data_IF_440150064233
#
_entry.id   IF_440150064233
#
_cell.length_a   1.000
_cell.length_b   1.000
_cell.length_c   1.000
_cell.angle_alpha   90.00
_cell.angle_beta   90.00
_cell.angle_gamma   90.00
#
_symmetry.space_group_name_H-M   'P 1'
#
loop_
_entity.id
_entity.type
_entity.pdbx_description
1 polymer ?
#
# COMPACT_ATOMS: atom_id res chain seq x y z
N UNK A 1 5.77 13.09 27.20
CA UNK A 1 5.61 12.53 25.81
C UNK A 1 4.51 12.89 25.28
N UNK A 2 4.09 13.38 23.98
CA UNK A 2 3.07 13.27 22.85
C UNK A 2 3.59 12.17 22.32
N UNK A 3 2.63 11.09 21.59
CA UNK A 3 2.95 9.90 21.05
C UNK A 3 1.62 10.34 20.02
N UNK A 4 2.34 10.48 18.33
CA UNK A 4 1.21 10.93 17.20
C UNK A 4 1.16 9.38 16.37
N UNK A 5 0.18 9.14 16.23
CA UNK A 5 0.10 7.67 15.68
C UNK A 5 -0.34 8.61 14.08
N UNK A 6 0.10 7.61 13.41
CA UNK A 6 -0.09 8.02 11.77
C UNK A 6 -1.80 6.98 11.48
N UNK A 7 -2.28 8.17 10.47
CA UNK A 7 -3.68 7.31 10.06
C UNK A 7 -3.79 6.40 9.34
N UNK A 8 -2.83 5.64 8.54
CA UNK A 8 -2.78 5.07 7.67
C UNK A 8 -1.67 3.59 8.59
N UNK A 9 -2.09 3.43 10.02
CA UNK A 9 -1.49 2.54 10.10
C UNK A 9 -1.85 0.52 9.72
N UNK A 10 -0.64 -0.04 9.28
CA UNK A 10 -1.03 -1.40 9.15
C UNK A 10 -1.54 -2.06 8.15
N UNK A 11 -1.88 -3.21 7.96
CA UNK A 11 -2.90 -4.13 6.76
C UNK A 11 -3.08 -2.77 5.78
N UNK A 12 -3.25 -2.48 4.69
CA UNK A 12 -3.86 -2.17 3.71
C UNK A 12 -5.08 -3.00 3.20
N UNK A 13 -5.87 -2.59 2.65
CA UNK A 13 -7.32 -3.06 2.03
C UNK A 13 -6.74 -4.13 1.05
N UNK A 14 -6.02 -4.32 0.31
CA UNK A 14 -5.37 -5.61 -0.64
C UNK A 14 -4.96 -6.30 -0.01
N UNK A 15 -4.16 -5.97 1.49
CA UNK A 15 -3.62 -7.60 2.07
C UNK A 15 -5.01 -7.95 3.22
N UNK A 16 -5.54 -6.84 3.48
CA UNK A 16 -6.87 -7.47 4.45
C UNK A 16 -7.41 -8.50 3.72
N UNK A 17 -7.47 -8.12 2.45
CA UNK A 17 -8.76 -8.71 1.21
C UNK A 17 -8.17 -10.18 1.31
N UNK A 18 -6.95 -10.17 1.01
CA UNK A 18 -6.27 -11.63 0.82
C UNK A 18 -5.96 -12.44 1.73
N UNK A 19 -5.99 -11.97 3.12
CA UNK A 19 -5.97 -12.60 3.86
C UNK A 19 -7.58 -13.06 4.74
N UNK A 20 -8.49 -12.34 4.27
CA UNK A 20 -10.35 -12.80 4.56
C UNK A 20 -10.38 -14.02 3.26
N UNK A 21 -10.18 -13.28 2.13
CA UNK A 21 -10.14 -14.99 1.31
C UNK A 21 -9.90 -16.19 1.28
N UNK A 22 -8.08 -15.79 1.81
CA UNK A 22 -7.70 -17.41 2.95
C UNK A 22 -8.33 -18.04 3.38
N UNK A 23 -8.65 -17.62 4.67
CA UNK A 23 -9.69 -17.54 5.55
C UNK A 23 -10.77 -17.79 5.96
N UNK A 24 -11.86 -17.57 4.31
CA UNK A 24 -12.61 -18.18 3.92
C UNK A 24 -12.53 -19.28 3.18
N UNK A 25 -11.56 -19.95 2.95
CA UNK A 25 -11.12 -20.97 2.16
C UNK A 25 -10.28 -21.95 2.75
N UNK A 26 -10.13 -21.94 4.20
CA UNK A 26 -9.40 -22.70 4.91
C UNK A 26 -9.96 -24.26 5.03
N UNK A 27 -9.23 -25.40 5.35
CA UNK A 27 -7.77 -25.08 4.64
C UNK A 27 -7.15 -24.87 3.08
N UNK A 28 -6.12 -24.15 3.14
CA UNK A 28 -6.08 -23.95 1.90
C UNK A 28 -4.55 -24.02 1.62
N UNK A 29 -3.88 -23.94 0.47
CA UNK A 29 -2.48 -23.27 0.33
C UNK A 29 -2.94 -22.03 -0.38
N UNK A 30 -1.77 -21.15 -0.44
CA UNK A 30 -1.22 -20.03 -1.32
C UNK A 30 -0.40 -19.83 -1.79
N UNK A 31 -0.51 -19.88 -3.36
CA UNK A 31 0.74 -19.33 -3.90
C UNK A 31 1.57 -18.34 -3.82
N UNK A 32 2.87 -18.66 -3.88
CA UNK A 32 3.34 -17.74 -2.62
C UNK A 32 3.16 -17.29 -1.29
N UNK A 33 3.88 -16.55 -0.50
CA UNK A 33 3.39 -16.10 1.03
C UNK A 33 2.60 -15.07 0.62
N UNK A 34 0.95 -14.68 1.10
CA UNK A 34 0.20 -14.23 1.17
C UNK A 34 0.24 -12.90 1.61
N UNK A 35 1.70 -12.42 2.28
CA UNK A 35 2.33 -11.36 3.25
C UNK A 35 3.18 -11.76 3.33
N UNK A 36 4.36 -10.80 3.20
CA UNK A 36 5.97 -10.49 3.56
C UNK A 36 6.25 -10.44 5.04
N UNK A 37 5.55 -11.31 6.06
CA UNK A 37 5.75 -11.11 7.46
C UNK A 37 5.63 -12.06 7.66
N UNK A 38 6.90 -13.09 8.79
CA UNK A 38 6.80 -13.96 8.93
C UNK A 38 5.68 -14.71 10.18
N UNK A 39 5.73 -13.59 11.17
CA UNK A 39 4.92 -13.58 11.76
C UNK A 39 3.35 -14.13 11.87
N UNK A 40 3.18 -13.62 10.62
CA UNK A 40 1.11 -13.38 10.20
C UNK A 40 1.40 -15.01 9.56
N UNK A 41 2.44 -15.20 8.58
CA UNK A 41 2.77 -16.18 8.03
C UNK A 41 2.45 -17.56 8.64
N UNK A 42 3.25 -18.01 9.93
CA UNK A 42 3.44 -18.51 10.88
C UNK A 42 1.82 -18.70 11.79
N UNK A 43 1.28 -17.52 12.12
CA UNK A 43 0.22 -17.71 12.63
C UNK A 43 -1.44 -18.15 11.11
N UNK A 44 -1.15 -17.57 10.47
CA UNK A 44 -1.90 -18.52 9.36
C UNK A 44 -1.35 -20.12 8.97
N UNK A 45 -0.63 -20.75 8.85
CA UNK A 45 -0.56 -22.39 9.53
C UNK A 45 -1.15 -22.47 10.12
N UNK A 46 -1.48 -22.09 11.44
CA UNK A 46 -2.01 -22.77 12.39
C UNK A 46 -3.73 -22.91 12.29
N UNK A 47 -3.81 -21.48 11.34
CA UNK A 47 -5.09 -21.58 10.71
C UNK A 47 -5.67 -22.97 9.63
N UNK A 48 -4.51 -23.40 9.26
CA UNK A 48 -4.54 -24.72 7.96
C UNK A 48 -4.42 -23.57 6.63
N UNK A 49 -3.53 -22.58 6.86
CA UNK A 49 -3.32 -21.93 5.55
C UNK A 49 -1.63 -21.99 4.88
N UNK A 50 -1.55 -22.25 4.11
CA UNK A 50 -0.20 -23.02 4.09
C UNK A 50 0.38 -22.29 2.59
N UNK A 51 1.70 -21.50 2.77
CA UNK A 51 2.69 -21.08 1.78
C UNK A 51 3.21 -22.29 0.74
N UNK A 52 2.77 -22.62 -0.61
CA UNK A 52 3.86 -23.00 -1.69
C UNK A 52 4.14 -22.18 -2.77
N UNK A 53 5.77 -22.80 -2.98
CA UNK A 53 6.17 -21.90 -4.10
C UNK A 53 6.22 -22.16 -5.24
N UNK A 54 5.80 -23.83 -5.14
CA UNK A 54 6.08 -24.85 -6.46
C UNK A 54 4.81 -25.45 -6.86
N UNK A 55 4.14 -25.41 -7.70
CA UNK A 55 2.29 -25.68 -7.89
C UNK A 55 2.88 -27.30 -8.24
N UNK A 56 3.63 -27.96 -8.70
CA UNK A 56 3.85 -28.89 -8.43
C UNK A 56 3.53 -30.25 -7.42
N UNK A 57 3.47 -29.33 -6.32
CA UNK A 57 2.84 -30.10 -4.92
C UNK A 57 1.70 -29.62 -4.58
N UNK A 58 0.69 -29.02 -5.41
CA UNK A 58 -0.79 -29.11 -5.58
C UNK A 58 -1.30 -29.89 -6.20
N UNK A 59 -2.62 -30.28 -5.47
CA UNK A 59 -3.26 -31.47 -5.91
C UNK A 59 -4.72 -31.23 -6.66
N UNK A 60 -5.30 -32.45 -6.98
CA UNK A 60 -6.16 -31.98 -7.72
C UNK A 60 -7.67 -31.66 -6.65
N UNK A 61 -8.47 -30.65 -6.43
CA UNK A 61 -8.83 -30.49 -5.46
C UNK A 61 -8.62 -29.76 -4.41
N UNK A 62 -7.31 -29.48 -4.23
CA UNK A 62 -6.86 -28.28 -3.52
C UNK A 62 -7.54 -27.26 -3.53
N UNK A 63 -7.70 -26.11 -2.46
CA UNK A 63 -8.24 -24.84 -2.35
C UNK A 63 -6.62 -23.86 -2.73
N UNK A 64 -6.05 -23.19 -3.48
CA UNK A 64 -5.50 -22.51 -4.05
C UNK A 64 -5.91 -21.17 -4.29
N UNK A 65 -5.41 -20.22 -3.23
CA UNK A 65 -5.49 -18.86 -2.82
C UNK A 65 -4.27 -17.90 -3.72
N UNK A 66 -4.38 -17.32 -4.50
CA UNK A 66 -3.41 -16.09 -5.18
C UNK A 66 -3.73 -15.26 -4.32
N UNK A 67 -2.23 -14.99 -3.74
CA UNK A 67 -2.06 -13.76 -3.00
C UNK A 67 -1.95 -12.25 -3.29
N UNK A 68 -2.45 -11.26 -2.85
CA UNK A 68 -2.17 -9.93 -3.17
C UNK A 68 -1.19 -9.13 -4.36
N UNK A 69 -0.59 -9.52 -4.46
CA UNK A 69 0.90 -9.51 -5.58
C UNK A 69 0.53 -9.91 -7.01
N UNK A 70 -0.60 -10.81 -6.86
CA UNK A 70 -0.92 -11.95 -7.86
C UNK A 70 -0.17 -13.09 -8.67
N UNK A 71 0.00 -13.22 -9.81
CA UNK A 71 0.32 -14.44 -10.38
C UNK A 71 0.08 -14.38 -12.42
N UNK A 72 1.37 -14.97 -12.96
CA UNK A 72 1.33 -15.28 -14.12
C UNK A 72 -0.17 -15.59 -14.64
N UNK A 73 -0.71 -15.41 -15.78
CA UNK A 73 -1.31 -16.36 -16.45
C UNK A 73 -1.63 -17.68 -16.46
N UNK A 74 -0.29 -17.93 -16.90
CA UNK A 74 0.25 -19.18 -16.91
C UNK A 74 0.07 -19.94 -15.55
N UNK A 75 0.73 -19.20 -14.64
CA UNK A 75 0.35 -20.26 -13.39
C UNK A 75 -0.96 -20.39 -13.32
N UNK A 76 -2.11 -19.26 -13.30
CA UNK A 76 -3.60 -19.80 -13.29
C UNK A 76 -4.13 -21.29 -14.49
N UNK A 77 -3.24 -21.37 -15.69
CA UNK A 77 -3.41 -22.16 -16.08
C UNK A 77 -2.99 -23.67 -16.24
N UNK A 78 -1.72 -23.37 -14.94
CA UNK A 78 -1.27 -24.77 -14.80
C UNK A 78 -2.69 -24.94 -13.54
N UNK A 79 -2.60 -24.29 -12.79
CA UNK A 79 -3.58 -24.41 -11.77
C UNK A 79 -4.85 -25.20 -11.92
N UNK A 80 -5.03 -24.34 -12.94
CA UNK A 80 -6.70 -25.49 -13.90
C UNK A 80 -6.45 -26.81 -14.43
N UNK A 81 -4.84 -26.63 -14.38
CA UNK A 81 -5.04 -28.64 -15.55
C UNK A 81 -4.75 -29.34 -14.60
N UNK A 82 -4.34 -28.89 -13.08
CA UNK A 82 -4.24 -29.46 -12.21
C UNK A 82 -5.08 -29.80 -11.71
N UNK A 83 -6.64 -29.12 -11.85
CA UNK A 83 -8.09 -29.09 -11.22
C UNK A 83 -8.28 -28.63 -9.92
N UNK A 84 -7.40 -27.69 -9.31
CA UNK A 84 -7.48 -26.91 -8.52
C UNK A 84 -8.52 -26.25 -8.31
N UNK A 85 -9.03 -25.73 -7.00
CA UNK A 85 -10.07 -24.62 -7.07
C UNK A 85 -9.43 -23.11 -6.45
N UNK A 86 -9.15 -22.77 -7.40
CA UNK A 86 -8.74 -21.23 -7.52
C UNK A 86 -9.22 -20.21 -7.07
N UNK A 87 -8.49 -19.55 -5.58
CA UNK A 87 -9.28 -17.91 -5.17
C UNK A 87 -8.39 -16.86 -5.76
N UNK A 88 -8.72 -16.19 -6.87
CA UNK A 88 -7.82 -15.00 -7.03
C UNK A 88 -8.00 -13.74 -5.89
N UNK A 89 -7.40 -13.87 -4.72
CA UNK A 89 -7.14 -12.06 -4.52
C UNK A 89 -6.19 -11.33 -4.15
N UNK A 90 -5.76 -11.29 -5.83
CA UNK A 90 -5.12 -10.56 -6.29
C UNK A 90 -5.66 -9.11 -5.87
N UNK A 91 -4.92 -7.93 -5.35
CA UNK A 91 -5.22 -6.60 -5.36
C UNK A 91 -5.58 -5.64 -6.37
N UNK A 92 -6.71 -5.24 -6.44
CA UNK A 92 -7.33 -4.52 -7.73
C UNK A 92 -6.24 -3.29 -8.12
N UNK A 93 -5.47 -2.81 -7.17
CA UNK A 93 -4.33 -2.11 -8.07
C UNK A 93 -3.51 -3.11 -9.40
N UNK A 94 -3.25 -4.04 -8.48
CA UNK A 94 -2.18 -5.14 -9.03
C UNK A 94 -2.69 -5.55 -10.31
N UNK A 95 -4.08 -5.88 -10.24
CA UNK A 95 -4.73 -6.15 -11.49
C UNK A 95 -4.96 -5.03 -12.48
N UNK A 96 -5.46 -3.90 -12.13
CA UNK A 96 -4.75 -2.94 -13.21
C UNK A 96 -3.53 -2.95 -14.17
N UNK A 97 -2.44 -2.68 -13.61
CA UNK A 97 -1.16 -2.93 -13.67
C UNK A 97 -1.14 -4.05 -14.96
N UNK A 98 -1.68 -4.80 -14.61
CA UNK A 98 -1.61 -6.12 -15.28
C UNK A 98 -2.20 -6.09 -16.34
N UNK A 99 -3.62 -6.05 -16.64
CA UNK A 99 -4.42 -5.16 -17.50
C UNK A 99 -3.83 -4.06 -18.25
N UNK A 100 -3.61 -3.10 -18.02
CA UNK A 100 -2.21 -2.04 -19.07
C UNK A 100 -1.09 -2.85 -19.60
N UNK A 101 -0.40 -3.22 -18.97
CA UNK A 101 0.60 -4.14 -19.48
C UNK A 101 0.08 -5.01 -20.29
N UNK A 102 -0.67 -5.29 -20.56
CA UNK A 102 -1.80 -6.70 -21.12
C UNK A 102 -2.12 -5.53 -22.70
N UNK A 103 -2.74 -5.14 -22.10
CA UNK A 103 -3.37 -4.25 -23.40
C UNK A 103 -2.45 -3.38 -23.93
N UNK A 104 -1.42 -3.15 -23.77
CA UNK A 104 -0.32 -2.04 -24.78
C UNK A 104 0.98 -2.97 -24.93
N UNK A 105 0.98 -4.27 -24.18
CA UNK A 105 1.80 -5.05 -25.75
C UNK A 105 0.84 -5.73 -26.40
N UNK A 106 -0.35 -6.05 -26.70
CA UNK A 106 -1.26 -6.40 -27.50
C UNK A 106 -1.26 -4.95 -28.48
N UNK A 107 -1.19 -3.75 -28.41
CA UNK A 107 -1.49 -2.70 -29.20
C UNK A 107 0.44 -2.53 -29.80
N UNK A 108 1.35 -3.06 -29.60
CA UNK A 108 2.36 -3.18 -29.88
C UNK A 108 3.40 -2.22 -29.60
N UNK A 109 3.79 -1.89 -28.21
CA UNK A 109 4.20 -1.46 -27.24
C UNK A 109 5.28 -2.28 -26.32
N UNK A 110 6.41 -1.83 -26.68
CA UNK A 110 7.75 -2.93 -25.49
C UNK A 110 7.24 -2.59 -24.28
N UNK A 111 7.22 -3.04 -23.27
CA UNK A 111 7.25 -2.55 -21.96
C UNK A 111 8.33 -2.61 -21.14
N UNK A 112 7.75 -1.66 -20.02
CA UNK A 112 8.96 -1.31 -19.71
C UNK A 112 8.42 -1.20 -17.81
N UNK A 113 9.23 -2.05 -17.10
CA UNK A 113 8.05 -2.34 -15.68
C UNK A 113 9.39 -1.94 -14.66
N UNK A 114 9.14 -0.34 -14.26
CA UNK A 114 9.78 0.15 -12.91
C UNK A 114 9.82 -0.41 -12.25
N UNK A 115 10.51 -1.32 -11.01
CA UNK A 115 10.20 -2.45 -10.68
C UNK A 115 11.59 -3.58 -10.15
N UNK A 116 11.66 -3.97 -8.97
CA UNK A 116 12.26 -5.18 -8.31
C UNK A 116 12.07 -6.44 -9.24
N UNK A 117 13.31 -6.62 -10.17
CA UNK A 117 13.15 -8.00 -10.68
C UNK A 117 12.69 -9.09 -9.95
N UNK A 118 13.03 -9.36 -9.08
CA UNK A 118 12.74 -10.34 -7.99
C UNK A 118 11.55 -10.63 -7.30
N UNK A 119 10.91 -9.39 -7.54
CA UNK A 119 9.55 -9.09 -6.39
C UNK A 119 8.41 -9.91 -6.94
N UNK A 120 7.47 -10.60 -6.36
CA UNK A 120 6.57 -11.62 -6.39
C UNK A 120 5.50 -10.67 -7.93
N UNK A 121 5.05 -9.39 -7.43
CA UNK A 121 4.39 -8.84 -7.94
C UNK A 121 4.82 -8.13 -9.44
N UNK A 122 6.25 -8.17 -9.33
CA UNK A 122 6.58 -7.89 -10.89
C UNK A 122 6.56 -8.61 -11.77
N UNK A 123 7.08 -9.71 -11.33
CA UNK A 123 7.15 -10.96 -11.92
C UNK A 123 5.77 -11.99 -12.37
N UNK A 124 4.76 -11.37 -11.55
CA UNK A 124 3.34 -11.34 -11.64
C UNK A 124 2.67 -10.92 -13.39
N UNK A 125 3.37 -9.32 -12.94
CA UNK A 125 3.05 -8.39 -14.20
C UNK A 125 3.40 -8.65 -15.51
N UNK A 126 4.96 -9.21 -15.21
CA UNK A 126 5.63 -9.62 -16.72
C UNK A 126 4.99 -11.14 -17.54
N UNK A 127 3.98 -11.90 -17.06
CA UNK A 127 3.38 -12.58 -17.39
C UNK A 127 2.59 -12.24 -18.44
N UNK A 128 1.67 -10.81 -18.26
CA UNK A 128 1.10 -10.39 -19.43
C UNK A 128 1.15 -9.77 -20.02
N UNK A 129 2.78 -9.61 -20.31
CA UNK A 129 2.94 -9.07 -21.71
C UNK A 129 3.58 -9.86 -23.18
N UNK A 130 3.10 -9.71 -24.06
CA UNK A 130 3.19 -10.36 -25.48
C UNK A 130 4.73 -11.13 -25.33
N UNK A 131 5.45 -9.94 -24.77
CA UNK A 131 6.98 -10.13 -25.50
C UNK A 131 7.58 -10.15 -24.31
N UNK A 132 8.85 -10.40 -23.78
CA UNK A 132 9.41 -9.97 -22.27
C UNK A 132 9.78 -8.71 -22.23
N UNK A 133 9.19 -8.23 -21.14
CA UNK A 133 9.60 -6.51 -20.71
C UNK A 133 10.73 -6.42 -20.31
N UNK A 134 11.23 -5.51 -20.12
CA UNK A 134 12.05 -5.09 -19.61
C UNK A 134 11.68 -4.32 -18.01
N UNK A 135 12.68 -4.80 -16.86
CA UNK A 135 12.41 -4.39 -15.79
C UNK A 135 13.79 -3.88 -15.63
N UNK A 136 13.26 -3.04 -14.24
CA UNK A 136 14.70 -1.56 -14.51
C UNK A 136 14.36 -1.28 -13.25
N UNK A 137 15.55 -1.47 -12.12
CA UNK A 137 15.12 -0.56 -10.48
C UNK A 137 15.48 0.85 -11.24
N UNK A 138 16.43 1.47 -12.15
CA UNK A 138 17.18 2.72 -12.50
C UNK A 138 17.39 2.80 -13.72
N UNK A 139 17.19 4.14 -14.42
CA UNK A 139 17.36 4.65 -15.60
C UNK A 139 18.40 3.97 -16.40
N UNK A 140 19.56 3.69 -15.99
CA UNK A 140 20.41 3.25 -16.55
C UNK A 140 20.24 1.31 -16.82
N UNK A 141 19.61 1.03 -16.28
CA UNK A 141 18.85 -0.23 -16.89
C UNK A 141 18.12 -0.05 -18.19
N UNK A 142 17.36 1.06 -18.50
CA UNK A 142 16.42 0.92 -19.50
C UNK A 142 17.23 1.21 -20.89
N UNK A 143 16.50 0.46 -22.15
CA UNK A 143 17.02 0.81 -23.18
C UNK A 143 16.37 1.14 -24.10
N UNK A 144 15.77 2.01 -25.09
CA UNK A 144 15.18 2.63 -25.86
C UNK A 144 15.48 2.22 -27.17
N UNK A 145 16.66 1.52 -27.94
CA UNK A 145 16.83 1.18 -28.88
C UNK A 145 15.94 0.54 -29.76
N UNK A 146 15.69 -0.71 -29.15
CA UNK A 146 15.03 -2.43 -30.45
C UNK A 146 13.25 -0.96 -30.32
N UNK A 147 12.67 -0.18 -30.50
CA UNK A 147 11.20 -0.12 -30.76
C UNK A 147 11.15 1.47 -31.08
N UNK A 148 10.13 1.75 -31.12
CA UNK A 148 9.17 2.99 -31.99
C UNK A 148 8.17 3.04 -30.68
N UNK A 149 8.23 2.50 -30.15
CA UNK A 149 6.47 2.51 -28.58
C UNK A 149 6.79 1.76 -27.56
N UNK A 150 7.02 2.71 -26.84
CA UNK A 150 7.33 1.96 -25.12
C UNK A 150 5.85 2.69 -24.38
N UNK A 151 5.43 1.57 -23.51
CA UNK A 151 4.65 1.80 -22.41
C UNK A 151 5.33 1.40 -21.28
N UNK A 152 5.64 2.57 -20.36
CA UNK A 152 6.13 2.58 -18.62
C UNK A 152 5.45 2.81 -17.85
N UNK A 153 5.07 1.48 -17.17
CA UNK A 153 4.34 1.13 -15.70
C UNK A 153 5.07 1.14 -14.72
N UNK A 154 4.58 1.32 -13.27
CA UNK A 154 5.31 0.90 -12.12
C UNK A 154 5.08 -0.26 -11.25
N UNK A 155 6.02 -1.02 -10.39
CA UNK A 155 5.20 -1.65 -9.24
C UNK A 155 4.57 -0.90 -8.51
N UNK A 156 3.71 -1.28 -7.75
CA UNK A 156 2.33 -0.39 -7.08
C UNK A 156 3.38 0.28 -5.66
N UNK A 157 4.10 -0.20 -5.21
CA UNK A 157 5.41 -0.22 -4.14
C UNK A 157 6.81 0.72 -4.99
N UNK A 158 6.39 1.05 -5.90
CA UNK A 158 7.67 1.73 -6.32
C UNK A 158 8.08 3.31 -5.65
N UNK A 159 9.01 3.85 -6.37
CA UNK A 159 9.44 5.18 -5.61
C UNK A 159 8.46 6.52 -6.47
N UNK A 160 8.04 7.62 -6.10
CA UNK A 160 7.32 8.22 -7.11
C UNK A 160 8.85 9.31 -7.24
N UNK A 161 9.04 9.62 -6.79
CA UNK A 161 9.99 10.71 -6.76
C UNK A 161 11.33 10.30 -8.22
N UNK A 162 11.77 8.53 -7.96
CA UNK A 162 12.39 7.88 -8.50
C UNK A 162 11.23 7.69 -9.63
N UNK A 163 10.75 7.43 -9.85
CA UNK A 163 9.52 7.25 -11.16
C UNK A 163 9.46 8.50 -12.19
N UNK A 164 9.69 9.90 -11.27
CA UNK A 164 9.84 11.36 -11.99
C UNK A 164 10.82 11.65 -12.98
N UNK A 165 12.35 11.15 -12.06
CA UNK A 165 13.06 11.81 -12.39
C UNK A 165 13.66 10.15 -13.54
N UNK A 166 13.37 9.16 -13.82
CA UNK A 166 13.54 8.12 -14.66
C UNK A 166 12.65 8.78 -15.89
N UNK A 167 11.15 9.42 -15.91
CA UNK A 167 10.44 9.68 -16.40
C UNK A 167 11.12 10.99 -17.27
N UNK A 168 11.61 12.62 -16.72
CA UNK A 168 12.00 12.82 -17.06
C UNK A 168 13.49 13.02 -17.80
N UNK A 169 14.26 11.86 -17.56
CA UNK A 169 15.47 11.67 -18.09
C UNK A 169 14.93 10.66 -19.85
N UNK A 170 13.92 10.32 -19.67
CA UNK A 170 13.43 9.67 -20.84
C UNK A 170 13.17 10.55 -21.56
N UNK A 171 11.82 11.41 -21.10
CA UNK A 171 11.28 12.44 -22.02
C UNK A 171 12.19 13.17 -22.77
N UNK A 172 13.52 13.47 -22.26
CA UNK A 172 14.58 14.31 -22.56
C UNK A 172 15.40 13.46 -24.00
N UNK A 173 15.53 12.07 -23.70
CA UNK A 173 16.07 11.28 -25.06
C UNK A 173 15.07 11.51 -26.19
N UNK A 174 13.94 11.17 -26.34
CA UNK A 174 12.46 11.39 -27.14
C UNK A 174 12.56 12.69 -27.40
N UNK A 175 12.14 13.45 -27.01
CA UNK A 175 12.55 14.70 -27.77
C UNK A 175 13.36 14.93 -28.90
N UNK A 176 14.18 14.35 -29.09
CA UNK A 176 14.95 14.36 -30.60
C UNK A 176 14.60 13.02 -31.56
N UNK A 177 13.61 12.08 -31.09
CA UNK A 177 13.49 10.61 -31.84
C UNK A 177 12.38 11.08 -32.11
N UNK A 178 11.71 9.90 -33.12
CA UNK A 178 10.51 9.67 -33.26
C UNK A 178 9.59 8.50 -32.92
N UNK A 179 10.64 8.39 -31.49
CA UNK A 179 9.79 7.29 -29.99
C UNK A 179 8.77 7.74 -29.34
N UNK A 180 7.36 6.67 -29.39
CA UNK A 180 6.41 7.61 -28.82
C UNK A 180 6.56 6.52 -27.63
N UNK A 181 6.27 6.99 -25.97
CA UNK A 181 6.25 6.72 -24.84
C UNK A 181 5.56 6.96 -24.06
N UNK A 182 4.62 6.16 -23.22
CA UNK A 182 3.49 6.14 -22.66
C UNK A 182 3.61 6.38 -21.42
N UNK A 183 3.29 6.99 -20.36
CA UNK A 183 3.89 6.71 -18.82
C UNK A 183 2.35 6.49 -18.24
N UNK A 184 2.67 5.56 -17.00
CA UNK A 184 1.63 5.14 -16.30
C UNK A 184 1.97 5.12 -14.96
N UNK A 185 1.68 6.43 -13.98
CA UNK A 185 1.97 5.91 -12.87
C UNK A 185 1.01 5.09 -12.17
N UNK A 186 1.61 3.99 -11.86
CA UNK A 186 0.83 2.94 -10.76
C UNK A 186 1.25 2.69 -10.20
N UNK A 187 1.87 3.12 -9.35
CA UNK A 187 2.01 3.95 -7.66
C UNK A 187 0.55 3.47 -6.76
N UNK A 188 0.31 2.37 -6.13
CA UNK A 188 -0.22 2.65 -5.22
C UNK A 188 -1.41 3.95 -4.22
N UNK A 189 -2.41 4.28 -4.46
CA UNK A 189 -2.63 5.38 -3.34
C UNK A 189 -2.21 5.07 -2.18
N UNK A 190 -2.33 3.87 -1.23
CA UNK A 190 -2.14 3.84 0.31
C UNK A 190 -0.17 3.83 0.28
N UNK A 191 0.45 3.19 -0.60
CA UNK A 191 1.80 3.86 -0.99
C UNK A 191 1.96 5.11 -0.75
N UNK A 192 1.48 5.85 -1.76
CA UNK A 192 2.21 7.47 -1.23
C UNK A 192 1.27 7.81 -0.22
N UNK A 193 0.52 7.42 0.29
CA UNK A 193 -0.49 8.35 1.52
C UNK A 193 0.11 8.38 2.34
N UNK A 194 0.89 7.12 3.02
CA UNK A 194 1.65 6.28 3.97
C UNK A 194 3.18 7.07 4.10
N UNK A 195 3.57 7.05 2.50
CA UNK A 195 5.11 7.72 2.49
C UNK A 195 4.53 9.52 2.60
N UNK A 196 3.38 10.29 1.92
CA UNK A 196 3.31 11.70 2.49
C UNK A 196 3.58 12.44 4.21
N UNK A 197 2.60 11.19 4.74
CA UNK A 197 2.69 10.55 5.73
C UNK A 197 3.98 10.60 6.58
N UNK A 198 4.42 10.04 6.66
CA UNK A 198 5.77 9.91 6.90
C UNK A 198 6.67 10.80 7.09
N UNK A 199 6.77 11.54 5.34
CA UNK A 199 7.27 12.77 5.10
C UNK A 199 7.11 14.12 6.63
N UNK A 200 5.74 14.23 6.33
CA UNK A 200 5.02 14.80 7.53
C UNK A 200 5.53 14.50 8.92
N UNK A 201 5.33 13.84 9.38
CA UNK A 201 5.42 13.14 11.06
C UNK A 201 6.80 13.22 11.17
N UNK A 202 8.14 12.38 10.43
CA UNK A 202 9.91 12.61 10.63
C UNK A 202 9.77 14.08 10.21
N UNK A 203 9.11 15.22 9.88
CA UNK A 203 9.66 16.54 9.80
C UNK A 203 9.48 17.21 11.30
N UNK A 204 8.30 16.72 11.79
CA UNK A 204 7.74 17.67 13.08
C UNK A 204 7.66 16.69 14.52
N UNK A 205 8.17 15.55 14.25
CA UNK A 205 8.66 14.78 15.77
C UNK A 205 9.64 14.73 16.06
N UNK A 206 10.00 14.91 17.09
CA UNK A 206 11.47 14.43 17.80
C UNK A 206 11.89 13.20 17.37
N UNK A 207 11.36 12.20 17.09
CA UNK A 207 11.64 10.93 16.74
C UNK A 207 10.62 9.83 16.19
N UNK A 208 10.88 9.42 15.15
CA UNK A 208 9.88 8.25 14.32
C UNK A 208 10.09 6.72 14.69
N UNK A 209 9.04 5.55 15.10
CA UNK A 209 9.23 4.85 15.40
C UNK A 209 8.27 4.05 13.94
N UNK A 210 8.52 3.41 13.05
CA UNK A 210 8.55 2.38 12.55
C UNK A 210 8.54 1.06 12.61
N UNK A 211 6.86 0.60 12.46
CA UNK A 211 6.36 -1.19 12.89
C UNK A 211 6.50 -1.40 11.43
N UNK A 212 7.16 -2.57 11.40
CA UNK A 212 7.40 -3.59 10.38
C UNK A 212 7.83 -5.09 10.45
N UNK A 213 7.89 -5.88 9.70
CA UNK A 213 8.87 -7.34 9.72
C UNK A 213 10.03 -6.77 8.82
N UNK A 214 11.18 -7.60 9.79
CA UNK A 214 12.79 -7.24 8.80
C UNK A 214 12.66 -7.78 7.65
N UNK A 215 11.63 -9.22 6.85
CA UNK A 215 11.88 -9.33 5.46
C UNK A 215 10.95 -8.30 4.71
N UNK A 216 9.91 -7.15 5.02
CA UNK A 216 9.21 -6.49 4.49
C UNK A 216 10.32 -5.66 3.36
N UNK A 217 9.81 -5.51 2.27
CA UNK A 217 10.65 -5.00 1.61
C UNK A 217 10.21 -3.58 1.50
N UNK A 218 8.72 -3.53 1.61
CA UNK A 218 7.55 -1.85 1.68
C UNK A 218 8.07 -1.35 3.04
N UNK A 219 8.41 -2.22 3.87
CA UNK A 219 8.64 -1.74 5.77
C UNK A 219 10.26 -1.47 5.42
N UNK A 220 11.42 -1.90 5.26
CA UNK A 220 12.65 -1.56 4.85
C UNK A 220 12.67 -0.03 4.64
N UNK A 221 11.70 -0.35 3.40
CA UNK A 221 12.01 1.42 2.47
C UNK A 221 11.07 2.43 3.01
N UNK A 222 10.27 2.34 3.63
CA UNK A 222 9.36 3.21 4.56
C UNK A 222 10.35 3.76 6.14
N UNK A 223 11.08 2.86 6.43
CA UNK A 223 11.81 2.73 7.17
C UNK A 223 13.13 3.91 6.91
N UNK A 224 13.48 3.23 5.16
CA UNK A 224 14.91 4.48 5.40
C UNK A 224 14.23 5.96 4.38
N UNK A 225 13.39 5.88 4.03
CA UNK A 225 12.43 7.44 3.42
C UNK A 225 12.42 7.92 5.17
N UNK A 226 12.24 7.30 5.95
CA UNK A 226 11.49 8.34 7.41
C UNK A 226 13.08 8.52 7.60
N UNK A 227 14.00 8.07 8.02
CA UNK A 227 15.27 8.17 8.59
C UNK A 227 16.28 8.85 7.77
N UNK A 228 16.26 9.08 6.35
CA UNK A 228 16.84 10.13 5.29
C UNK A 228 16.27 11.80 6.09
N UNK A 229 14.65 11.58 6.83
CA UNK A 229 14.52 12.78 7.13
C UNK A 229 14.64 13.33 8.70
N UNK A 230 14.75 12.51 9.31
CA UNK A 230 14.80 11.88 10.66
C UNK A 230 15.77 11.05 11.56
N UNK A 231 17.00 11.31 12.06
CA UNK A 231 17.84 10.63 12.03
C UNK A 231 17.98 9.65 13.71
N UNK A 232 16.58 10.52 14.40
CA UNK A 232 15.94 9.44 15.49
C UNK A 232 14.92 8.29 14.78
N UNK A 233 15.01 7.85 13.90
CA UNK A 233 13.71 6.58 13.31
C UNK A 233 14.33 5.73 13.26
N UNK A 234 13.65 5.16 14.49
CA UNK A 234 13.49 3.36 14.65
C UNK A 234 12.82 2.49 14.20
N UNK A 235 13.28 1.19 13.50
CA UNK A 235 12.72 0.28 13.13
C UNK A 235 12.36 -0.51 14.43
N UNK A 236 11.18 -1.09 14.19
CA UNK A 236 10.42 -2.12 15.10
C UNK A 236 9.37 -3.30 14.79
N UNK A 237 10.75 -4.90 14.81
CA UNK A 237 9.96 -5.79 14.18
C UNK A 237 8.93 -6.49 15.46
N UNK A 238 10.06 -6.40 17.06
CA UNK A 238 9.29 -6.73 18.01
C UNK A 238 8.94 -5.40 19.57
N UNK A 239 8.45 -6.21 20.73
CA UNK A 239 8.43 -5.51 21.42
C UNK A 239 10.55 -5.12 22.24
N UNK A 240 10.55 -6.40 21.87
CA UNK A 240 12.37 -6.07 22.48
C UNK A 240 12.92 -5.02 21.64
N UNK A 241 12.66 -4.77 20.46
CA UNK A 241 13.32 -3.56 19.92
C UNK A 241 12.75 -2.25 20.13
N UNK A 242 12.11 -2.10 20.80
CA UNK A 242 11.44 -0.57 21.91
C UNK A 242 12.39 -0.51 23.19
N UNK A 243 12.71 -1.76 23.64
CA UNK A 243 13.84 -1.99 25.40
C UNK A 243 14.58 -0.88 24.98
N UNK A 244 15.42 -1.24 23.33
CA UNK A 244 16.42 -0.67 23.35
C UNK A 244 16.56 0.94 23.17
N UNK A 245 15.29 1.31 22.95
CA UNK A 245 14.95 2.96 22.46
C UNK A 245 14.85 3.71 23.81
N UNK A 246 15.57 4.65 24.40
CA UNK A 246 14.75 5.50 25.47
C UNK A 246 14.09 6.54 24.58
N UNK A 247 12.84 6.26 24.84
CA UNK A 247 11.72 6.76 23.96
C UNK A 247 11.53 7.97 24.97
N UNK A 248 11.67 7.73 26.17
CA UNK A 248 11.53 8.95 27.13
C UNK A 248 12.33 10.35 26.86
N UNK A 249 13.33 10.10 25.87
CA UNK A 249 14.09 11.16 25.52
C UNK A 249 13.50 12.06 24.85
N UNK A 250 12.36 12.09 24.21
CA UNK A 250 11.69 12.54 23.01
C UNK A 250 10.05 12.96 23.79
N UNK A 251 10.03 14.54 23.43
CA UNK A 251 9.16 15.42 23.66
C UNK A 251 7.61 14.81 22.31
N UNK A 252 7.63 14.35 21.29
CA UNK A 252 7.24 14.21 20.33
C UNK A 252 7.53 12.56 19.60
N UNK A 253 6.99 11.90 19.47
CA UNK A 253 7.08 10.39 19.11
C UNK A 253 6.00 10.15 17.99
N UNK A 254 6.55 10.08 16.70
CA UNK A 254 5.06 9.52 15.62
C UNK A 254 5.49 7.92 15.32
N UNK A 255 4.54 7.57 15.64
CA UNK A 255 4.33 6.09 15.21
C UNK A 255 3.70 5.70 13.74
N UNK A 256 4.42 4.93 13.19
CA UNK A 256 3.98 4.10 11.60
C UNK A 256 4.60 2.91 11.72
N UNK A 257 3.53 2.59 10.38
CA UNK A 257 3.50 1.06 10.55
C UNK A 257 3.00 0.46 9.06
N UNK A 258 3.92 -0.39 8.48
CA UNK A 258 4.24 -0.59 6.95
C UNK A 258 2.65 -1.42 6.67
N UNK A 259 2.15 -1.77 5.37
CA UNK A 259 0.74 -2.49 4.58
C UNK A 259 0.97 -3.55 5.40
N UNK A 260 2.19 -4.48 5.57
CA UNK A 260 2.42 -5.77 6.18
C UNK A 260 2.23 -5.75 7.73
N UNK A 261 1.96 -4.96 8.41
CA UNK A 261 2.34 -5.05 9.87
C UNK A 261 0.89 -5.35 10.37
N UNK A 262 0.36 -6.34 11.30
CA UNK A 262 -0.84 -6.85 12.20
C UNK A 262 -1.19 -5.47 12.69
N UNK A 263 -2.34 -5.73 13.21
CA UNK A 263 -3.21 -4.39 13.90
C UNK A 263 -2.93 -4.78 15.86
N UNK A 264 -2.59 -6.65 15.87
CA UNK A 264 -2.12 -6.94 16.85
C UNK A 264 -1.03 -6.16 17.54
N UNK A 265 0.52 -6.30 16.59
CA UNK A 265 1.32 -5.43 16.85
C UNK A 265 1.76 -4.47 17.33
N UNK A 266 1.06 -3.80 16.40
CA UNK A 266 0.96 -2.05 16.78
C UNK A 266 0.49 -1.63 17.73
N UNK A 267 -0.80 -2.54 18.30
CA UNK A 267 -1.35 -1.97 19.68
C UNK A 267 -0.69 -2.89 20.59
N UNK A 268 0.46 -3.50 21.07
CA UNK A 268 1.44 -3.91 21.40
C UNK A 268 2.07 -3.35 21.46
N UNK A 269 3.08 -1.92 20.83
CA UNK A 269 3.60 -1.52 20.69
C UNK A 269 2.79 -0.12 21.29
N UNK A 270 1.99 0.18 21.24
CA UNK A 270 1.45 0.81 21.22
C UNK A 270 1.09 0.94 22.80
N UNK A 271 0.53 0.33 23.60
CA UNK A 271 0.41 -0.40 25.00
C UNK A 271 1.90 -0.52 25.59
N UNK A 272 2.70 -0.96 25.59
CA UNK A 272 3.98 -0.70 25.88
C UNK A 272 4.45 0.68 26.10
N UNK A 273 4.41 1.41 24.73
CA UNK A 273 5.13 3.08 25.10
C UNK A 273 3.95 3.32 26.37
N UNK A 274 3.20 3.69 26.38
CA UNK A 274 1.41 3.78 26.95
C UNK A 274 2.10 3.67 28.27
N UNK A 275 2.41 2.24 28.91
CA UNK A 275 2.97 1.87 30.28
C UNK A 275 4.32 2.64 30.37
N UNK A 276 5.32 2.96 29.68
CA UNK A 276 6.53 3.53 29.57
C UNK A 276 6.46 4.85 30.22
N UNK A 277 5.64 5.51 29.45
CA UNK A 277 4.98 7.06 29.68
C UNK A 277 4.42 7.27 31.47
N UNK A 278 3.55 6.13 31.51
CA UNK A 278 2.71 6.48 32.89
C UNK A 278 3.99 6.21 34.26
N UNK A 279 4.82 5.02 33.78
CA UNK A 279 6.09 4.78 34.87
C UNK A 279 7.05 6.03 35.08
N UNK A 280 7.28 6.49 34.02
CA UNK A 280 8.12 7.79 34.10
C UNK A 280 7.41 8.89 34.46
N UNK A 281 6.20 9.46 34.55
CA UNK A 281 5.33 9.93 35.47
C UNK A 281 4.92 9.90 36.61
N UNK A 282 5.00 8.72 37.43
CA UNK A 282 5.24 8.62 38.69
C UNK A 282 6.35 8.43 38.81
N UNK A 283 7.26 7.99 38.66
CA UNK A 283 8.84 8.36 39.05
C UNK A 283 8.99 9.95 39.16
N UNK A 284 8.43 10.64 38.25
CA UNK A 284 8.62 12.22 38.49
C UNK A 284 7.66 12.75 39.25
N UNK A 285 6.44 12.39 39.97
CA UNK A 285 5.91 12.62 41.10
C UNK A 285 5.93 12.30 42.36
N UNK A 286 6.80 11.26 42.25
CA UNK A 286 7.65 10.91 43.46
C UNK A 286 8.90 11.58 44.03
N UNK A 287 9.50 12.08 42.89
CA UNK A 287 10.60 12.84 42.89
C UNK A 287 10.28 14.56 43.45
N UNK A 288 9.31 15.14 43.21
CA UNK A 288 8.38 16.54 42.68
C UNK A 288 7.99 16.58 44.46
N UNK A 289 7.89 15.82 45.16
CA UNK A 289 7.56 15.91 46.42
C UNK A 289 8.37 16.98 47.77
N UNK A 290 9.75 17.30 47.19
CA UNK A 290 10.68 18.40 47.85
C UNK A 290 10.90 19.32 47.03
N UNK A 291 10.07 20.46 46.07
CA UNK A 291 10.46 21.39 45.93
C UNK A 291 9.72 22.44 45.56
N UNK A 292 9.38 23.89 46.48
CA UNK A 292 8.16 24.86 45.88
C UNK A 292 8.62 25.72 44.98
N UNK A 293 7.54 25.59 44.13
CA UNK A 293 7.40 27.19 43.39
C UNK A 293 8.08 28.36 43.75
N UNK A 294 8.30 29.10 42.08
CA UNK A 294 8.06 30.45 42.32
C UNK A 294 7.81 30.31 40.68
N UNK A 295 6.65 31.22 40.57
CA UNK A 295 5.44 31.51 39.34
C UNK A 295 6.44 32.60 38.42
N UNK A 296 6.59 33.39 37.19
CA UNK A 296 6.70 33.66 36.21
C UNK A 296 5.99 33.98 35.04
N UNK A 297 4.63 34.67 34.99
CA UNK A 297 3.56 34.94 34.09
C UNK A 297 4.60 35.78 32.85
N UNK A 298 4.37 35.52 31.25
CA UNK A 298 3.67 36.25 30.42
C UNK A 298 4.07 35.88 29.06
N UNK A 299 3.39 35.95 28.28
CA UNK A 299 2.85 36.87 26.80
C UNK A 299 2.87 35.85 25.57
N UNK A 300 1.81 35.93 25.01
CA UNK A 300 1.65 35.59 23.86
C UNK A 300 1.93 36.45 22.71
N UNK A 301 2.51 36.51 21.59
CA UNK A 301 1.84 37.67 19.81
C UNK A 301 1.15 36.74 19.71
N UNK A 302 0.87 37.30 18.78
CA UNK A 302 -0.34 37.33 17.73
C UNK A 302 0.00 36.83 16.24
N UNK A 303 -1.20 36.88 15.43
CA UNK A 303 -1.39 35.93 14.17
C UNK A 303 -0.69 37.07 12.91
N UNK A 304 -0.32 36.60 11.39
CA UNK A 304 -0.10 37.59 10.11
C UNK A 304 -0.63 36.64 9.51
N UNK A 305 -1.34 37.05 8.78
CA UNK A 305 -2.29 36.51 7.42
C UNK A 305 -0.63 36.99 6.56
N UNK A 306 -0.91 36.29 5.48
CA UNK A 306 -0.65 36.76 4.25
C UNK A 306 -1.07 36.13 2.76
N UNK A 307 -2.20 36.19 1.90
CA UNK A 307 -2.50 35.97 0.94
C UNK A 307 -1.33 35.90 -0.55
N UNK A 308 -1.16 34.77 -1.26
CA UNK A 308 -0.74 34.85 -2.58
C UNK A 308 -1.46 34.56 -3.64
N UNK A 309 -1.28 35.15 -4.71
CA UNK A 309 -2.65 35.08 -5.73
C UNK A 309 -2.13 34.07 -6.61
N UNK A 310 -2.96 33.09 -7.73
CA UNK A 310 -3.25 32.21 -8.33
C UNK A 310 -2.28 32.62 -9.84
N UNK A 311 -1.32 31.97 -10.34
CA UNK A 311 -1.32 31.98 -11.69
C UNK A 311 -1.41 30.21 -12.31
N UNK A 312 -2.12 30.60 -13.65
CA UNK A 312 -2.71 28.92 -13.86
C UNK A 312 -1.82 28.96 -15.35
N UNK A 313 -0.94 28.00 -15.67
CA UNK A 313 0.12 27.64 -16.36
C UNK A 313 -1.09 26.73 -18.22
N UNK A 314 -0.69 26.87 -19.04
CA UNK A 314 -1.84 26.56 -20.04
C UNK A 314 -1.45 25.16 -20.00
N UNK A 315 -2.55 24.21 -20.75
CA UNK A 315 -3.03 23.22 -21.19
C UNK A 315 -2.10 22.52 -22.15
N UNK A 316 -0.54 21.71 -21.74
CA UNK A 316 0.06 20.97 -22.45
C UNK A 316 -0.36 19.45 -22.20
N UNK A 317 -1.20 18.78 -23.39
CA UNK A 317 -1.33 17.60 -23.52
C UNK A 317 -0.83 16.73 -22.85
N UNK A 318 -1.79 15.69 -21.91
CA UNK A 318 -0.86 14.87 -20.05
C UNK A 318 -0.82 13.78 -21.51
N UNK A 319 1.11 13.67 -21.30
CA UNK A 319 1.50 12.56 -21.59
C UNK A 319 1.44 11.07 -20.53
N UNK A 320 1.12 11.90 -19.34
CA UNK A 320 0.94 11.21 -17.88
C UNK A 320 -0.16 10.65 -17.67
N UNK A 321 -0.82 9.47 -17.62
CA UNK A 321 -1.73 8.71 -17.08
C UNK A 321 -1.57 8.56 -15.19
N UNK A 322 -2.10 9.07 -14.31
CA UNK A 322 -2.08 8.87 -13.24
C UNK A 322 -3.24 7.67 -12.71
N UNK A 323 -2.89 6.61 -11.71
CA UNK A 323 -4.00 5.62 -11.42
C UNK A 323 -5.62 6.32 -11.30
N UNK A 324 -5.62 7.71 -10.54
CA UNK A 324 -6.69 8.34 -10.65
C UNK A 324 -7.48 8.33 -12.27
N UNK A 325 -6.30 9.05 -12.81
CA UNK A 325 -7.31 9.40 -14.83
C UNK A 325 -7.01 8.07 -15.06
N UNK A 326 -6.39 6.48 -14.92
CA UNK A 326 -7.31 5.24 -15.23
C UNK A 326 -8.04 5.05 -14.57
N UNK A 327 -8.36 5.28 -13.41
CA UNK A 327 -10.01 4.85 -13.02
C UNK A 327 -10.72 5.75 -13.32
N UNK A 328 -10.49 6.80 -13.64
CA UNK A 328 -11.78 7.91 -14.42
C UNK A 328 -12.09 7.38 -15.51
N UNK A 329 -11.12 6.55 -16.79
CA UNK A 329 -11.58 6.17 -17.84
C UNK A 329 -12.41 4.62 -18.15
N UNK A 330 -12.83 4.73 -16.75
CA UNK A 330 -13.28 3.31 -16.31
C UNK A 330 -14.66 3.80 -16.09
N UNK A 331 -15.10 5.41 -16.08
CA UNK A 331 -16.00 6.02 -16.20
C UNK A 331 -16.79 6.37 -16.86
N UNK A 332 -16.00 6.65 -18.37
CA UNK A 332 -16.32 6.69 -19.70
C UNK A 332 -16.83 5.39 -20.46
N UNK A 333 -16.43 4.02 -19.47
CA UNK A 333 -17.17 2.94 -19.63
C UNK A 333 -18.85 3.10 -19.09
N UNK A 334 -19.07 3.78 -18.13
CA UNK A 334 -20.16 3.26 -17.92
C UNK A 334 -20.52 2.81 -16.42
N UNK A 335 -18.82 2.94 -16.10
CA UNK A 335 -19.11 2.42 -14.61
C UNK A 335 -19.38 3.67 -13.37
N UNK A 336 -19.94 3.67 -12.85
CA UNK A 336 -19.97 5.05 -11.52
C UNK A 336 -18.98 4.94 -10.54
N UNK A 337 -17.95 5.56 -10.23
CA UNK A 337 -17.74 6.19 -8.77
C UNK A 337 -17.92 6.57 -7.68
N UNK A 338 -18.13 6.23 -6.67
CA UNK A 338 -18.89 7.32 -5.66
C UNK A 338 -17.14 7.43 -4.37
N UNK A 339 -17.65 8.84 -3.71
CA UNK A 339 -16.94 8.82 -2.81
C UNK A 339 -17.72 8.89 -1.62
N UNK A 340 -16.80 8.91 -0.48
CA UNK A 340 -17.60 9.20 0.98
C UNK A 340 -18.03 9.95 1.34
N UNK A 341 -19.14 9.66 2.08
CA UNK A 341 -19.96 10.43 2.19
C UNK A 341 -21.20 11.40 1.64
N UNK A 342 -21.41 10.73 -0.06
CA UNK A 342 -22.31 10.45 -1.19
C UNK A 342 -23.34 9.76 -1.09
N UNK A 343 -24.64 10.33 -0.91
CA UNK A 343 -25.70 9.43 -0.37
C UNK A 343 -25.94 9.19 -1.49
N UNK A 344 -26.49 7.74 -2.14
CA UNK A 344 -27.01 6.96 -3.57
C UNK A 344 -28.17 6.27 -3.57
N UNK A 345 -29.07 5.72 -4.62
CA UNK A 345 -29.79 5.34 -4.64
C UNK A 345 -29.32 3.60 -4.88
N UNK A 346 -29.76 2.97 -4.10
CA UNK A 346 -29.08 1.31 -4.67
C UNK A 346 -29.93 0.18 -4.78
N UNK A 347 -29.91 -0.60 -5.75
CA UNK A 347 -31.05 -1.94 -5.62
C UNK A 347 -30.58 -2.86 -4.58
N UNK A 348 -30.97 -3.34 -4.03
CA UNK A 348 -30.77 -4.69 -3.50
C UNK A 348 -30.97 -5.86 -4.21
N UNK A 349 -29.59 -6.76 -4.34
CA UNK A 349 -29.36 -7.90 -4.70
C UNK A 349 -29.65 -8.85 -3.69
N UNK A 350 -28.89 -9.08 -2.57
CA UNK A 350 -28.94 -10.09 -1.81
C UNK A 350 -28.65 -9.60 -0.18
N UNK A 351 -29.49 -10.15 0.14
CA UNK A 351 -29.52 -10.09 2.23
C UNK A 351 -29.11 -11.23 2.66
N UNK A 352 -28.21 -11.04 3.66
CA UNK A 352 -27.72 -12.63 4.45
C UNK A 352 -28.09 -12.11 5.99
N UNK A 353 -27.35 -12.90 6.94
CA UNK A 353 -27.02 -12.97 8.04
C UNK A 353 -26.14 -11.86 8.34
N UNK A 354 -25.38 -11.30 7.47
CA UNK A 354 -23.86 -10.77 7.46
C UNK A 354 -24.10 -8.98 6.90
N UNK A 355 -25.19 -9.06 6.21
CA UNK A 355 -25.47 -7.45 5.80
C UNK A 355 -26.39 -7.79 4.40
N UNK A 356 -26.31 -6.42 3.18
CA UNK A 356 -27.22 -6.07 2.50
C UNK A 356 -26.13 -6.23 0.99
N UNK A 357 -26.09 -6.86 -0.12
CA UNK A 357 -25.51 -6.45 -0.98
C UNK A 357 -26.27 -5.72 -1.99
N UNK A 358 -26.04 -4.78 -2.75
CA UNK A 358 -26.36 -3.82 -3.41
C UNK A 358 -25.75 -3.35 -4.56
N UNK A 359 -26.64 -3.30 -5.70
CA UNK A 359 -26.58 -2.93 -7.14
C UNK A 359 -26.17 -1.35 -7.17
N UNK A 360 -24.99 -0.58 -7.20
CA UNK A 360 -24.47 0.51 -7.25
C UNK A 360 -24.21 1.12 -8.57
N UNK A 361 -24.01 0.30 -9.81
CA UNK A 361 -23.91 0.98 -10.89
C UNK A 361 -22.12 0.97 -11.24
N UNK A 362 -21.76 -0.31 -9.98
CA UNK A 362 -20.21 0.41 -10.53
C UNK A 362 -19.85 -1.47 -11.01
N UNK A 363 -18.37 -1.73 -11.51
CA UNK A 363 -17.91 -2.97 -11.97
C UNK A 363 -18.09 -4.41 -10.89
N UNK A 364 -18.24 -3.45 -9.42
CA UNK A 364 -18.58 -4.65 -8.12
C UNK A 364 -19.86 -3.71 -6.69
N UNK A 365 -20.72 -4.92 -6.59
CA UNK A 365 -21.68 -4.82 -6.08
C UNK A 365 -21.26 -3.87 -4.58
N UNK A 366 -22.00 -2.92 -3.87
CA UNK A 366 -21.52 -2.41 -2.81
C UNK A 366 -22.14 -3.69 -1.61
N UNK A 367 -21.67 -3.50 -0.33
CA UNK A 367 -21.72 -4.10 0.33
C UNK A 367 -22.35 -3.56 2.01
N UNK A 368 -23.54 -3.90 2.75
CA UNK A 368 -23.49 -2.98 3.78
C UNK A 368 -23.53 -3.88 4.81
N UNK A 369 -22.79 -3.46 6.19
CA UNK A 369 -22.94 -4.15 7.33
C UNK A 369 -24.20 -4.67 7.73
N UNK A 370 -24.83 -5.11 8.64
CA UNK A 370 -25.51 -5.84 9.36
C UNK A 370 -25.88 -4.37 10.27
N UNK A 371 -24.76 -4.09 11.52
CA UNK A 371 -24.38 -2.82 11.90
C UNK A 371 -25.20 -1.27 11.73
N UNK A 372 -24.87 -1.69 10.51
CA UNK A 372 -24.98 0.24 9.38
C UNK A 372 -26.81 -0.08 9.13
N UNK A 373 -27.20 -1.07 9.04
CA UNK A 373 -28.50 -0.88 8.38
C UNK A 373 -29.59 -0.28 9.48
N UNK A 374 -30.41 0.40 8.96
CA UNK A 374 -31.21 1.28 10.36
C UNK A 374 -32.85 0.01 10.32
N UNK A 375 -33.51 0.20 12.00
CA UNK A 375 -34.13 -0.42 11.93
C UNK A 375 -35.69 -0.03 11.45
N UNK A 376 -35.60 0.46 10.38
CA UNK A 376 -37.21 1.66 9.89
C UNK A 376 -36.86 1.10 8.38
N UNK A 377 -35.93 0.32 7.97
CA UNK A 377 -35.54 -0.13 6.46
C UNK A 377 -35.36 0.81 5.90
N UNK A 378 -34.49 2.19 6.02
CA UNK A 378 -34.39 3.24 5.21
C UNK A 378 -32.59 3.14 5.54
N UNK A 379 -31.84 3.05 4.39
CA UNK A 379 -30.64 2.76 4.17
C UNK A 379 -30.04 4.14 3.59
#
# INVERSE_FOLDING_TARGET
MEIIKAEHLGFCNGVKRAINVAKAHAPCLTYKELIHNKKVVDGLKNEGIYPVHDLSVVQSGDNVVIAAHGAAPSDFEKLARIGANVYDATCPMVKKVQEIVREYSIKGYKIIILGDKNHQEVQGICGFSAETPQIAADFDEISLEDGEKFAVVTQTTFFEEKFEKIKKKIQNIISCTHKTVVFFNTICYTTMAKREEAKSLAKRCDAVVVISDRSSANGNRLYEFAKSINDNTFFVSEISDLQSVMISKYNTLAIMAAASTPDELIEEVLSFMSDTQNEVLENATENTATEEVTEVATAAPEAGEMAAAADAPAQSAKTELTMDDIMASDKAAGFTTYREGKRIHAKIINADENGIFVEIGGKKDGFIDKSEVNIDGTY
#
